data_IF_105620093934
#
_entry.id   IF_105620093934
#
_cell.length_a   1.000
_cell.length_b   1.000
_cell.length_c   1.000
_cell.angle_alpha   90.00
_cell.angle_beta   90.00
_cell.angle_gamma   90.00
#
_symmetry.space_group_name_H-M   'P 1'
#
loop_
_entity.id
_entity.type
_entity.pdbx_description
1 polymer ?
#
# COMPACT_ATOMS: atom_id res chain seq x y z
N UNK A 1 8.01 25.77 1.25
CA UNK A 1 7.41 24.45 0.60
C UNK A 1 8.04 23.30 1.51
N UNK A 2 6.95 22.76 1.53
CA UNK A 2 7.02 21.73 2.28
C UNK A 2 6.95 20.23 2.07
N UNK A 3 7.52 19.61 2.16
CA UNK A 3 8.35 18.42 1.68
C UNK A 3 6.61 17.32 2.39
N UNK A 4 6.33 17.52 3.70
CA UNK A 4 5.48 17.14 4.23
C UNK A 4 4.04 16.33 3.97
N UNK A 5 3.67 17.41 3.02
CA UNK A 5 2.78 17.09 1.83
C UNK A 5 3.14 16.41 0.62
N UNK A 6 4.04 15.93 1.05
CA UNK A 6 4.48 14.96 -0.56
C UNK A 6 3.81 13.55 -0.32
N UNK A 7 3.30 13.18 -1.50
CA UNK A 7 2.85 11.60 -1.50
C UNK A 7 3.96 10.40 -1.48
N UNK A 8 4.11 9.79 -0.65
CA UNK A 8 4.42 7.94 -0.81
C UNK A 8 3.48 7.35 -1.05
N UNK A 9 4.01 6.84 -2.43
CA UNK A 9 3.76 5.62 -3.51
C UNK A 9 4.68 4.03 -3.28
N UNK A 10 4.27 3.32 -2.80
CA UNK A 10 5.30 2.44 -3.30
C UNK A 10 4.58 1.19 -4.01
N UNK A 11 5.51 0.72 -4.97
CA UNK A 11 5.14 -0.02 -6.26
C UNK A 11 5.78 -0.80 -7.01
N UNK A 12 5.60 -1.68 -7.80
CA UNK A 12 6.51 -2.93 -8.18
C UNK A 12 6.17 -2.74 -9.92
N UNK A 13 7.69 -2.56 -10.47
CA UNK A 13 7.59 -2.39 -11.87
C UNK A 13 6.97 -3.04 -12.50
N UNK A 14 6.79 -4.69 -12.34
CA UNK A 14 5.87 -5.67 -13.47
C UNK A 14 4.58 -5.53 -12.99
N UNK A 15 3.95 -4.63 -12.22
CA UNK A 15 2.64 -4.42 -11.48
C UNK A 15 1.19 -3.05 -12.69
N UNK A 16 1.27 -3.74 -13.28
CA UNK A 16 0.22 -2.94 -14.15
C UNK A 16 -0.79 -2.00 -13.27
N UNK A 17 -1.17 -2.10 -12.20
CA UNK A 17 -2.16 -0.97 -11.13
C UNK A 17 -0.89 -0.46 -11.25
N UNK A 18 0.04 -0.75 -10.71
CA UNK A 18 1.27 0.44 -10.07
C UNK A 18 1.43 1.18 -11.43
N UNK A 19 1.76 1.13 -12.74
CA UNK A 19 1.91 1.88 -13.46
C UNK A 19 0.90 2.82 -13.73
N UNK A 20 -0.35 2.45 -13.67
CA UNK A 20 -1.72 2.94 -14.04
C UNK A 20 -1.59 3.73 -12.67
N UNK A 21 -1.58 3.50 -11.69
CA UNK A 21 -1.61 4.86 -10.41
C UNK A 21 -0.65 5.97 -10.86
N UNK A 22 0.58 5.56 -11.17
CA UNK A 22 1.53 6.88 -11.12
C UNK A 22 1.33 7.68 -12.40
N UNK A 23 0.52 6.79 -13.99
CA UNK A 23 0.17 7.67 -14.93
C UNK A 23 -1.11 8.36 -14.63
N UNK A 24 -2.17 8.20 -13.79
CA UNK A 24 -2.47 8.91 -12.67
C UNK A 24 -2.58 9.98 -12.39
N UNK A 25 -1.69 9.59 -10.95
CA UNK A 25 -0.81 11.06 -11.00
C UNK A 25 -0.11 12.01 -11.20
N UNK A 26 0.35 11.43 -12.35
CA UNK A 26 1.30 12.85 -13.04
C UNK A 26 0.40 13.51 -13.92
N UNK A 27 -0.84 12.53 -14.78
CA UNK A 27 -1.64 13.57 -15.28
C UNK A 27 -2.73 14.26 -14.85
N UNK A 28 -2.64 13.75 -13.52
CA UNK A 28 -3.65 15.03 -12.45
C UNK A 28 -2.48 16.15 -11.76
N UNK A 29 -1.24 15.97 -11.97
CA UNK A 29 -0.64 17.09 -11.73
C UNK A 29 0.02 16.93 -9.93
N UNK A 30 -0.51 15.84 -9.70
CA UNK A 30 0.43 15.59 -8.63
C UNK A 30 1.90 14.64 -8.29
N UNK A 31 2.81 15.79 -7.38
CA UNK A 31 4.29 15.02 -7.00
C UNK A 31 4.20 14.27 -5.95
N UNK A 32 4.54 13.17 -6.29
CA UNK A 32 4.68 11.98 -5.52
C UNK A 32 6.13 11.25 -5.50
N UNK A 33 6.57 10.92 -4.50
CA UNK A 33 7.77 10.17 -3.87
C UNK A 33 7.41 8.50 -4.38
N UNK A 34 8.40 7.92 -4.97
CA UNK A 34 8.13 6.25 -5.73
C UNK A 34 8.98 5.67 -4.89
N UNK A 35 8.84 4.02 -4.29
CA UNK A 35 9.48 3.46 -3.74
C UNK A 35 9.32 2.16 -3.99
N UNK A 36 10.20 1.46 -4.21
CA UNK A 36 10.33 -0.25 -5.13
C UNK A 36 9.78 -0.79 -3.67
N UNK A 37 8.60 -1.19 -3.81
CA UNK A 37 7.75 -1.90 -2.69
C UNK A 37 8.83 -3.33 -1.99
N UNK A 38 9.40 -4.07 -2.99
CA UNK A 38 9.87 -5.45 -2.54
C UNK A 38 11.42 -5.24 -2.14
N UNK A 39 12.04 -3.85 -2.48
CA UNK A 39 13.46 -3.22 -1.57
C UNK A 39 13.13 -2.27 -0.48
N UNK A 40 12.34 -2.07 -0.95
CA UNK A 40 12.16 -0.60 0.46
C UNK A 40 10.40 -1.04 1.28
N UNK A 41 9.87 -2.10 1.72
CA UNK A 41 8.62 -2.19 1.91
C UNK A 41 8.00 -1.13 2.95
N UNK A 42 6.90 -0.44 3.30
CA UNK A 42 6.41 0.11 3.87
C UNK A 42 6.90 -0.25 5.41
N UNK A 43 7.35 1.26 6.25
CA UNK A 43 7.38 1.00 8.00
C UNK A 43 6.13 0.96 8.14
N UNK A 44 6.46 -0.01 9.97
CA UNK A 44 5.72 -0.38 10.55
C UNK A 44 4.08 0.66 10.80
N UNK A 45 5.50 2.04 11.14
CA UNK A 45 3.96 3.23 11.22
C UNK A 45 3.64 3.73 10.04
N UNK A 46 4.14 3.62 8.54
CA UNK A 46 3.18 3.41 8.07
C UNK A 46 2.03 2.53 7.71
N UNK A 47 2.49 1.51 8.02
CA UNK A 47 1.34 0.35 7.57
C UNK A 47 0.36 0.67 9.28
N UNK A 48 0.74 1.08 10.22
CA UNK A 48 -0.07 1.35 10.75
C UNK A 48 -1.64 2.69 10.56
N UNK A 49 -1.02 3.53 9.96
CA UNK A 49 -1.70 4.44 9.48
C UNK A 49 -2.27 4.33 8.35
N UNK A 50 -1.99 2.93 7.27
CA UNK A 50 -2.76 2.85 6.17
C UNK A 50 -3.76 2.32 6.80
N UNK A 51 -3.80 0.82 8.10
CA UNK A 51 -4.78 0.35 8.86
C UNK A 51 -5.63 1.18 9.01
N UNK A 52 -5.15 2.07 9.82
CA UNK A 52 -6.18 3.12 10.57
C UNK A 52 -7.43 3.89 9.01
N UNK A 53 -6.71 3.89 7.54
CA UNK A 53 -7.34 4.64 6.63
C UNK A 53 -7.87 3.93 6.05
N UNK A 54 -8.04 2.34 6.25
CA UNK A 54 -8.43 1.30 5.57
C UNK A 54 -9.98 0.39 6.70
N UNK A 55 -10.24 1.66 7.81
CA UNK A 55 -11.16 0.70 8.30
C UNK A 55 -10.84 0.17 9.47
N UNK A 56 -9.21 -0.45 9.47
CA UNK A 56 -8.97 -1.50 10.33
C UNK A 56 -8.79 -2.62 9.98
N UNK A 57 -9.45 -2.70 8.68
CA UNK A 57 -9.48 -4.39 8.03
C UNK A 57 -8.17 -4.21 7.17
N UNK A 58 -7.02 -5.46 8.38
CA UNK A 58 -5.57 -5.66 8.05
C UNK A 58 -5.71 -6.35 6.30
N UNK A 59 -6.98 -7.20 6.46
CA UNK A 59 -6.73 -8.05 5.18
C UNK A 59 -6.04 -7.11 3.63
N UNK A 60 -6.83 -5.93 3.76
CA UNK A 60 -7.08 -4.76 2.78
C UNK A 60 -5.64 -4.44 2.63
N UNK A 61 -4.92 -4.69 3.62
CA UNK A 61 -3.19 -4.32 3.32
C UNK A 61 -2.23 -5.40 2.32
N UNK A 62 -2.74 -6.59 2.28
CA UNK A 62 -1.95 -8.04 1.65
C UNK A 62 -2.75 -8.12 0.38
N UNK A 63 -1.19 -8.39 -0.39
CA UNK A 63 -1.73 -8.53 -1.53
C UNK A 63 -1.82 -10.44 -1.81
N UNK A 64 -3.01 -10.54 -1.50
CA UNK A 64 -3.80 -11.96 -1.80
C UNK A 64 -3.72 -12.55 -2.37
N UNK A 65 -3.34 -12.25 -4.10
CA UNK A 65 -3.00 -12.71 -5.15
C UNK A 65 -1.88 -12.99 -5.54
N UNK A 66 -0.55 -12.87 -4.29
CA UNK A 66 0.67 -12.90 -4.55
C UNK A 66 0.98 -14.07 -3.97
N UNK A 67 2.16 -14.79 -4.89
CA UNK A 67 3.12 -16.16 -4.74
C UNK A 67 3.55 -16.40 -3.18
N UNK A 68 3.53 -15.68 -2.52
CA UNK A 68 4.42 -15.34 -1.43
C UNK A 68 3.19 -15.37 0.10
N UNK A 69 1.67 -15.08 0.12
CA UNK A 69 0.61 -14.86 0.63
C UNK A 69 0.58 -16.42 0.08
N UNK A 70 0.32 -17.01 -1.11
CA UNK A 70 -0.18 -18.24 -0.97
C UNK A 70 0.73 -19.51 -0.49
N UNK A 71 2.11 -19.12 -0.55
CA UNK A 71 3.03 -19.72 0.23
C UNK A 71 3.27 -20.15 1.34
N UNK A 72 2.65 -19.12 2.21
CA UNK A 72 2.90 -18.89 3.77
C UNK A 72 1.17 -19.16 4.38
N UNK A 73 0.14 -19.25 3.25
CA UNK A 73 -0.89 -19.97 3.14
C UNK A 73 -1.61 -18.99 4.40
N UNK A 74 -1.49 -17.46 4.57
CA UNK A 74 -1.87 -16.59 5.07
C UNK A 74 -3.96 -16.20 4.68
N UNK A 75 -4.02 -16.94 3.77
CA UNK A 75 -5.52 -17.04 3.18
C UNK A 75 -6.40 -17.57 4.72
N UNK A 76 -5.97 -18.72 5.11
CA UNK A 76 -5.78 -19.60 6.82
C UNK A 76 -5.58 -19.05 7.68
N UNK A 77 -4.71 -18.52 7.64
CA UNK A 77 -3.40 -18.13 8.95
C UNK A 77 -3.73 -16.87 9.40
N UNK A 78 -4.14 -15.97 8.90
CA UNK A 78 -4.29 -14.43 9.08
C UNK A 78 -5.09 -14.34 10.63
N UNK A 79 -6.41 -15.21 10.60
CA UNK A 79 -6.56 -15.17 11.76
C UNK A 79 -6.23 -15.46 12.95
N UNK A 80 -5.03 -16.19 13.25
CA UNK A 80 -4.28 -16.67 14.47
C UNK A 80 -3.40 -15.86 14.49
N UNK A 81 -3.03 -14.63 14.57
CA UNK A 81 -1.68 -13.61 14.55
C UNK A 81 -2.36 -12.54 14.96
N UNK A 82 -1.82 -11.76 15.54
CA UNK A 82 -2.02 -10.54 16.25
C UNK A 82 -2.02 -9.33 15.26
N UNK A 83 -2.56 -8.62 15.24
CA UNK A 83 -2.26 -6.79 14.39
C UNK A 83 -0.76 -6.90 14.66
N UNK A 84 -0.36 -6.76 15.15
CA UNK A 84 1.20 -6.23 15.96
C UNK A 84 1.97 -7.39 14.77
N UNK A 85 1.88 -8.73 14.61
CA UNK A 85 2.71 -9.69 14.09
C UNK A 85 2.56 -9.54 12.60
N UNK A 86 1.59 -9.09 12.27
CA UNK A 86 0.88 -9.21 10.65
C UNK A 86 1.48 -7.94 10.37
N UNK A 87 1.72 -6.74 11.03
CA UNK A 87 2.08 -5.37 10.75
C UNK A 87 3.80 -5.45 10.57
N UNK A 88 4.29 -6.18 11.32
CA UNK A 88 5.69 -6.86 11.24
C UNK A 88 5.94 -7.52 10.31
N UNK A 89 5.26 -8.17 9.75
CA UNK A 89 5.13 -9.39 8.42
C UNK A 89 5.27 -8.49 7.69
N UNK A 90 4.41 -7.73 7.31
CA UNK A 90 4.38 -7.15 6.11
C UNK A 90 5.67 -6.14 5.88
N UNK A 91 5.91 -5.20 7.06
CA UNK A 91 7.13 -4.71 6.89
C UNK A 91 8.74 -5.05 6.65
N UNK A 92 8.66 -6.64 7.14
CA UNK A 92 9.53 -7.25 6.41
C UNK A 92 9.37 -7.76 4.95
N UNK A 93 8.12 -8.11 4.45
CA UNK A 93 7.95 -8.88 3.03
C UNK A 93 7.10 -7.50 2.53
N UNK A 94 8.10 -6.69 1.13
CA UNK A 94 7.49 -6.13 0.62
C UNK A 94 6.04 -6.33 -0.40
N UNK A 95 6.29 -7.80 -0.64
CA UNK A 95 6.07 -8.91 -1.67
C UNK A 95 4.39 -9.37 -0.87
N UNK A 96 4.25 -9.37 0.21
CA UNK A 96 3.03 -9.58 1.04
C UNK A 96 2.48 -8.22 0.65
N UNK A 97 3.09 -7.31 0.94
CA UNK A 97 1.91 -5.79 0.63
C UNK A 97 1.23 -5.08 -0.55
N UNK A 98 -0.01 -5.07 -0.43
CA UNK A 98 -1.01 -4.88 -1.29
C UNK A 98 -0.55 -3.63 -2.28
N UNK A 99 -0.39 -3.28 -3.33
CA UNK A 99 0.46 -2.31 -3.96
C UNK A 99 -0.98 -1.69 -5.52
N UNK A 100 -0.73 -0.83 -6.09
CA UNK A 100 0.25 0.14 -5.51
C UNK A 100 -0.25 0.76 -3.75
N UNK A 101 0.67 0.66 -2.82
CA UNK A 101 0.61 1.57 -1.71
C UNK A 101 0.89 2.65 -1.85
N UNK A 102 -0.20 3.78 -1.23
CA UNK A 102 -0.21 5.21 -1.36
C UNK A 102 -0.46 5.55 0.11
N UNK A 103 0.66 6.69 0.55
CA UNK A 103 0.22 7.44 1.97
C UNK A 103 0.36 9.28 1.34
N UNK A 104 -0.99 9.83 1.76
CA UNK A 104 -0.51 11.29 1.59
C UNK A 104 -0.81 11.60 3.11
N UNK A 105 -0.53 12.73 3.37
CA UNK A 105 -0.42 13.06 4.82
C UNK A 105 -1.63 12.92 5.58
N UNK A 106 -3.06 13.19 4.99
CA UNK A 106 -4.82 12.57 5.52
C UNK A 106 -5.30 11.56 5.36
N UNK A 107 -4.30 10.99 4.26
CA UNK A 107 -5.28 9.79 3.53
C UNK A 107 -4.31 8.69 3.28
N UNK A 108 -4.79 7.43 2.89
CA UNK A 108 -4.19 6.21 2.30
C UNK A 108 -5.08 5.44 1.60
N UNK A 109 -4.58 4.79 0.61
CA UNK A 109 -5.16 4.26 -0.41
C UNK A 109 -4.42 2.82 -0.99
N UNK A 110 -4.97 1.84 -0.88
CA UNK A 110 -4.40 0.66 -1.91
C UNK A 110 -4.68 -0.29 -2.76
N UNK A 111 -3.74 -0.22 -3.60
CA UNK A 111 -4.66 -1.03 -5.06
C UNK A 111 -5.06 0.18 -5.96
N UNK A 112 -5.56 0.08 -7.15
CA UNK A 112 -5.64 1.42 -7.94
C UNK A 112 -7.02 1.43 -8.13
N UNK A 113 -7.99 1.62 -8.09
CA UNK A 113 -9.32 1.77 -8.52
C UNK A 113 -9.76 3.72 -8.57
N UNK A 114 -9.56 3.86 -10.42
CA UNK A 114 -9.42 5.39 -10.56
C UNK A 114 -10.70 6.37 -10.07
N UNK A 115 -12.03 5.77 -9.89
CA UNK A 115 -13.09 6.72 -9.36
C UNK A 115 -12.87 6.77 -7.93
N UNK A 116 -12.63 5.52 -7.59
CA UNK A 116 -11.95 5.99 -5.64
C UNK A 116 -11.00 6.99 -5.40
N UNK A 117 -9.57 7.33 -6.22
CA UNK A 117 -8.70 7.96 -6.21
C UNK A 117 -9.32 9.49 -6.19
N UNK A 118 -10.28 9.65 -8.06
CA UNK A 118 -10.84 11.33 -7.68
C UNK A 118 -11.38 11.48 -6.42
N UNK A 119 -12.46 11.00 -5.94
CA UNK A 119 -13.41 11.34 -4.53
C UNK A 119 -11.79 11.69 -3.67
N UNK A 120 -10.82 10.79 -3.40
CA UNK A 120 -9.94 11.17 -2.81
C UNK A 120 -9.06 12.85 -2.67
N UNK A 121 -8.75 12.67 -3.81
CA UNK A 121 -8.08 13.95 -4.39
C UNK A 121 -8.65 14.94 -4.55
N UNK A 122 -9.81 14.94 -4.70
CA UNK A 122 -10.76 16.29 -5.26
C UNK A 122 -10.87 17.24 -3.41
#
# INVERSE_FOLDING_TARGET
>A
MSTSNRIKIYTYKKCSSCKNATNWLKRNGHEFNEFAIRDTPPSISELKSMLAYSNNNIRLLFNSSGLDYRALNLKEKISKYTENDLILLLSENGNLVKRPFLLGKYYGLVGFKEAIWEKVFK
#
